data_IF_256313239684
#
_entry.id   IF_256313239684
#
_cell.length_a   1.000
_cell.length_b   1.000
_cell.length_c   1.000
_cell.angle_alpha   90.00
_cell.angle_beta   90.00
_cell.angle_gamma   90.00
#
_symmetry.space_group_name_H-M   'P 1'
#
loop_
_entity.id
_entity.type
_entity.pdbx_description
1 polymer ?
#
# COMPACT_ATOMS: atom_id res chain seq x y z
N UNK A 1 -18.81 -9.49 10.01
CA UNK A 1 -18.14 -9.03 9.00
C UNK A 1 -18.64 -9.43 7.63
N UNK A 2 -18.96 -8.37 7.04
CA UNK A 2 -19.55 -8.61 5.67
C UNK A 2 -18.67 -8.84 4.49
N UNK A 3 -20.11 -9.67 3.66
CA UNK A 3 -19.01 -10.23 2.73
C UNK A 3 -18.40 -9.14 1.45
N UNK A 4 -17.08 -9.69 1.25
CA UNK A 4 -16.23 -9.40 0.00
C UNK A 4 -17.29 -8.57 -1.14
N UNK A 5 -18.26 -9.41 -1.44
CA UNK A 5 -19.00 -8.56 -2.34
C UNK A 5 -19.51 -7.74 -1.93
N UNK A 6 -20.30 -7.55 -0.70
CA UNK A 6 -20.88 -6.37 -0.04
C UNK A 6 -19.78 -5.26 -0.09
N UNK A 7 -18.77 -5.34 0.81
CA UNK A 7 -17.67 -4.19 0.80
C UNK A 7 -17.36 -4.12 -0.69
N UNK A 8 -17.08 -4.89 -2.10
CA UNK A 8 -17.14 -3.98 -3.22
C UNK A 8 -18.06 -3.16 -3.72
N UNK A 9 -19.48 -3.87 -3.28
CA UNK A 9 -20.70 -2.97 -3.73
C UNK A 9 -20.85 -1.97 -2.77
N UNK A 10 -20.51 -1.56 -1.70
CA UNK A 10 -20.71 -0.56 -0.91
C UNK A 10 -19.28 0.45 -2.00
N UNK A 11 -18.52 0.18 -2.01
CA UNK A 11 -17.06 0.70 -2.82
C UNK A 11 -17.75 1.66 -3.91
N UNK A 12 -18.23 0.68 -4.74
CA UNK A 12 -19.22 1.43 -6.08
C UNK A 12 -19.67 2.03 -5.99
N UNK A 13 -20.60 1.82 -5.38
CA UNK A 13 -21.90 2.80 -4.69
C UNK A 13 -20.97 4.39 -4.35
N UNK A 14 -20.28 4.34 -3.18
CA UNK A 14 -19.45 5.33 -3.04
C UNK A 14 -18.72 6.14 -4.21
N UNK A 15 -18.43 5.68 -5.10
CA UNK A 15 -17.49 6.31 -6.06
C UNK A 15 -18.51 6.67 -7.11
N UNK A 16 -19.73 6.30 -6.73
CA UNK A 16 -20.81 6.66 -7.98
C UNK A 16 -20.97 8.04 -7.95
N UNK A 17 -21.05 8.53 -9.44
CA UNK A 17 -20.97 9.90 -9.72
C UNK A 17 -19.48 10.72 -9.19
N UNK A 18 -18.55 10.07 -8.99
CA UNK A 18 -17.46 10.84 -8.54
C UNK A 18 -16.52 10.08 -9.10
N UNK A 19 -16.45 8.64 -9.85
CA UNK A 19 -15.32 7.99 -10.85
C UNK A 19 -14.39 8.89 -11.25
N UNK A 20 -14.93 9.85 -11.85
CA UNK A 20 -14.00 10.43 -12.78
C UNK A 20 -13.13 11.65 -12.00
N UNK A 21 -13.43 11.84 -11.04
CA UNK A 21 -12.60 12.75 -10.00
C UNK A 21 -11.29 11.42 -9.74
N UNK A 22 -12.05 10.85 -8.96
CA UNK A 22 -11.27 9.71 -8.62
C UNK A 22 -10.00 8.89 -9.33
N UNK A 23 -11.01 8.72 -10.52
CA UNK A 23 -9.56 8.32 -11.76
C UNK A 23 -8.60 9.38 -12.08
N UNK A 24 -9.04 10.63 -12.24
CA UNK A 24 -8.07 11.85 -12.40
C UNK A 24 -6.63 11.82 -11.15
N UNK A 25 -7.79 11.88 -9.69
CA UNK A 25 -6.45 11.75 -8.69
C UNK A 25 -5.64 10.75 -8.63
N UNK A 26 -6.39 9.65 -9.09
CA UNK A 26 -4.94 8.29 -9.41
C UNK A 26 -3.79 8.51 -10.50
N UNK A 27 -4.29 9.24 -11.46
CA UNK A 27 -3.81 9.30 -12.23
C UNK A 27 -2.62 10.48 -12.16
N UNK A 28 -2.85 11.71 -11.14
CA UNK A 28 -1.91 12.45 -11.47
C UNK A 28 -1.34 12.28 -10.10
N UNK A 29 -1.53 11.05 -9.24
CA UNK A 29 -1.00 10.28 -8.30
C UNK A 29 0.25 9.49 -8.95
N UNK A 30 -0.42 8.97 -9.89
CA UNK A 30 1.17 7.61 -10.34
C UNK A 30 1.87 9.20 -11.67
N UNK A 31 1.68 9.66 -12.00
CA UNK A 31 2.53 10.42 -12.57
C UNK A 31 3.79 11.10 -11.85
N UNK A 32 3.53 11.61 -10.46
CA UNK A 32 4.86 12.30 -9.54
C UNK A 32 5.80 11.26 -9.56
N UNK A 33 5.55 9.66 -9.36
CA UNK A 33 6.99 8.87 -9.04
C UNK A 33 7.26 8.90 -10.42
N UNK A 34 6.51 8.83 -11.56
CA UNK A 34 7.61 8.37 -12.83
C UNK A 34 8.54 10.00 -13.50
N UNK A 35 7.83 11.37 -12.77
CA UNK A 35 8.56 12.32 -13.29
C UNK A 35 10.00 12.09 -12.45
N UNK A 36 10.02 11.77 -10.73
CA UNK A 36 11.09 12.05 -10.55
C UNK A 36 12.24 10.82 -10.78
N UNK A 37 11.46 9.02 -11.56
CA UNK A 37 12.13 8.45 -11.79
C UNK A 37 13.19 8.91 -12.79
N UNK A 38 12.97 10.09 -13.90
CA UNK A 38 13.84 10.67 -14.64
C UNK A 38 14.57 11.29 -14.30
N UNK A 39 14.78 11.81 -13.21
CA UNK A 39 16.18 12.42 -12.40
C UNK A 39 16.72 11.63 -11.59
N UNK A 40 18.27 11.72 -12.80
CA UNK A 40 19.18 9.86 -12.33
C UNK A 40 19.39 10.52 -11.19
N UNK A 41 20.03 9.76 -9.96
CA UNK A 41 20.35 9.76 -8.66
C UNK A 41 19.84 10.20 -8.18
N UNK A 42 19.25 11.73 -8.11
CA UNK A 42 17.80 12.28 -7.18
C UNK A 42 16.42 11.93 -7.06
N UNK A 43 15.98 11.01 -8.37
CA UNK A 43 14.68 10.64 -8.49
C UNK A 43 14.72 9.67 -7.68
N UNK A 44 14.99 8.42 -7.45
CA UNK A 44 14.90 7.52 -6.26
C UNK A 44 14.96 7.94 -5.00
N UNK A 45 15.95 8.74 -4.75
CA UNK A 45 16.01 9.61 -3.25
C UNK A 45 14.44 10.08 -2.59
N UNK A 46 14.10 10.99 -3.94
CA UNK A 46 12.56 11.90 -3.49
C UNK A 46 11.88 11.20 -3.96
N UNK A 47 11.26 9.63 -4.59
CA UNK A 47 10.64 8.85 -4.29
C UNK A 47 10.45 8.85 -2.96
N UNK A 48 11.51 7.59 -2.21
CA UNK A 48 11.62 7.40 -1.00
C UNK A 48 10.96 8.48 0.23
N UNK A 49 11.56 9.52 -0.15
CA UNK A 49 10.90 10.61 0.86
C UNK A 49 9.42 10.80 0.52
N UNK A 50 8.95 11.20 -0.51
CA UNK A 50 7.84 12.00 -0.76
C UNK A 50 6.76 10.81 -0.87
N UNK A 51 6.68 9.65 -1.53
CA UNK A 51 5.96 8.52 -1.77
C UNK A 51 4.90 8.71 -0.83
N UNK A 52 6.02 7.92 0.27
CA UNK A 52 4.64 7.65 1.91
C UNK A 52 3.75 8.60 1.95
N UNK A 53 4.53 9.77 2.02
CA UNK A 53 3.46 11.37 2.09
C UNK A 53 2.30 11.15 1.28
N UNK A 54 2.76 11.16 -0.21
CA UNK A 54 1.34 10.99 -1.24
C UNK A 54 0.54 10.19 -1.02
N UNK A 55 0.85 8.63 -0.47
CA UNK A 55 0.19 7.20 -0.29
C UNK A 55 -0.34 7.69 0.82
N UNK A 56 -0.26 8.26 1.79
CA UNK A 56 -0.70 8.77 3.05
C UNK A 56 -1.89 9.61 2.80
N UNK A 57 -1.36 10.74 2.08
CA UNK A 57 -2.28 11.53 1.15
C UNK A 57 -4.08 11.12 0.60
N UNK A 58 -2.96 10.30 -0.69
CA UNK A 58 -4.38 9.59 -1.37
C UNK A 58 -5.36 9.15 -0.12
N UNK A 59 -4.93 8.08 0.68
CA UNK A 59 -5.62 7.52 1.23
C UNK A 59 -6.38 8.41 2.35
N UNK A 60 -6.12 9.06 2.70
CA UNK A 60 -6.82 10.22 3.88
C UNK A 60 -7.72 11.11 2.79
N UNK A 61 -7.79 11.56 1.94
CA UNK A 61 -8.84 11.81 0.44
C UNK A 61 -9.53 11.19 0.22
N UNK A 62 -9.67 9.87 -0.05
CA UNK A 62 -10.50 8.85 -0.07
C UNK A 62 -10.88 8.76 1.00
N UNK A 63 -10.74 8.46 2.75
CA UNK A 63 -11.51 8.54 3.69
C UNK A 63 -12.50 9.75 3.80
N UNK A 64 -11.98 10.51 3.60
CA UNK A 64 -12.56 12.32 3.21
C UNK A 64 -13.94 12.07 2.25
N UNK A 65 -13.32 11.66 1.23
CA UNK A 65 -14.47 10.86 0.01
C UNK A 65 -15.65 10.16 0.89
N UNK A 66 -15.14 8.94 1.26
CA UNK A 66 -16.14 8.42 1.82
C UNK A 66 -17.35 9.09 3.01
N UNK A 67 -16.72 10.01 4.03
CA UNK A 67 -17.31 11.22 4.80
C UNK A 67 -18.10 11.66 4.08
N UNK A 68 -18.28 11.85 2.88
CA UNK A 68 -19.21 12.43 1.74
C UNK A 68 -18.67 14.30 1.62
N UNK A 69 -17.58 14.57 1.85
CA UNK A 69 -16.79 15.35 1.97
C UNK A 69 -16.39 15.68 0.33
N UNK A 70 -16.91 16.75 -0.43
CA UNK A 70 -16.35 17.09 -1.40
C UNK A 70 -14.50 17.00 -1.71
N UNK A 71 -14.07 16.53 -2.86
CA UNK A 71 -12.64 15.99 -3.18
C UNK A 71 -12.21 17.12 -4.25
N UNK A 72 -11.10 17.23 -4.53
CA UNK A 72 -10.10 18.13 -4.93
C UNK A 72 -9.09 17.39 -5.66
N UNK A 73 -8.92 17.24 -6.68
CA UNK A 73 -8.03 16.61 -7.16
C UNK A 73 -6.59 16.43 -7.12
N UNK A 74 -6.13 17.59 -6.03
CA UNK A 74 -4.85 18.04 -5.98
C UNK A 74 -5.04 17.67 -3.98
N UNK A 75 -5.55 17.05 -3.61
CA UNK A 75 -5.79 17.01 -2.37
C UNK A 75 -5.36 16.40 -1.42
N UNK A 76 -4.75 15.41 -2.17
CA UNK A 76 -4.00 14.49 -1.52
C UNK A 76 -2.24 15.02 -1.19
N UNK A 77 -2.10 16.16 -2.08
CA UNK A 77 -0.58 17.08 -1.90
C UNK A 77 -0.81 17.55 -0.46
N UNK A 78 -2.10 18.49 0.18
CA UNK A 78 -2.50 18.95 0.71
C UNK A 78 -2.49 18.12 2.50
N UNK A 79 -3.09 17.06 2.45
CA UNK A 79 -3.50 16.00 3.02
C UNK A 79 -2.35 15.61 3.37
N UNK A 80 -1.45 14.80 2.63
CA UNK A 80 -0.08 14.64 2.74
C UNK A 80 0.95 15.11 3.81
N UNK A 81 1.04 16.61 2.82
CA UNK A 81 2.30 17.45 3.58
C UNK A 81 1.84 17.88 5.08
N UNK A 82 0.82 17.85 5.14
CA UNK A 82 0.07 18.52 7.04
C UNK A 82 0.81 17.32 7.67
N UNK A 83 0.57 16.51 7.87
CA UNK A 83 0.79 15.50 8.45
C UNK A 83 2.44 14.64 7.59
N UNK A 84 3.50 14.62 7.11
CA UNK A 84 4.71 14.62 6.76
C UNK A 84 5.38 13.77 7.51
N UNK A 85 5.54 14.19 8.50
CA UNK A 85 6.79 13.54 9.80
C UNK A 85 5.97 12.18 10.59
N UNK A 86 4.62 12.24 10.04
CA UNK A 86 3.80 11.62 10.84
C UNK A 86 3.99 9.82 9.78
N UNK A 87 3.67 10.22 8.54
CA UNK A 87 3.49 9.50 7.45
C UNK A 87 4.78 9.01 6.87
N UNK A 88 5.95 9.95 7.29
CA UNK A 88 6.79 9.07 7.39
C UNK A 88 7.71 8.42 8.30
N UNK A 89 7.11 8.64 9.86
CA UNK A 89 8.00 7.87 10.41
C UNK A 89 6.53 6.73 10.60
N UNK A 90 5.54 6.47 10.68
CA UNK A 90 4.77 5.18 10.37
C UNK A 90 5.45 4.22 9.24
N UNK A 91 6.03 4.96 8.04
CA UNK A 91 6.17 4.22 6.97
C UNK A 91 7.72 3.88 7.20
N UNK A 92 9.00 4.48 7.94
CA UNK A 92 9.73 4.35 8.43
C UNK A 92 9.93 2.51 9.76
N UNK A 93 9.15 2.90 10.54
CA UNK A 93 8.59 1.62 11.06
C UNK A 93 8.11 0.38 10.25
N UNK A 94 7.43 0.70 9.85
CA UNK A 94 7.04 -0.82 9.04
C UNK A 94 8.01 -1.13 7.90
N UNK A 95 9.34 -0.56 7.61
CA UNK A 95 10.16 -0.57 7.00
C UNK A 95 11.13 -1.39 8.04
N UNK A 96 11.24 -0.86 9.19
CA UNK A 96 12.03 -1.50 10.05
C UNK A 96 11.68 -2.79 11.01
N UNK A 97 10.62 -3.13 10.40
CA UNK A 97 10.19 -4.40 10.68
C UNK A 97 10.49 -5.59 9.67
N UNK A 98 10.48 -4.65 8.79
CA UNK A 98 11.37 -6.10 7.33
C UNK A 98 12.50 -5.78 7.31
N UNK A 99 13.55 -5.08 8.17
CA UNK A 99 14.64 -4.86 8.17
C UNK A 99 15.52 -6.25 7.91
N UNK A 100 15.30 -7.14 8.46
CA UNK A 100 15.70 -8.97 8.26
C UNK A 100 15.65 -9.66 7.25
N UNK A 101 14.28 -9.50 6.79
CA UNK A 101 13.99 -10.19 5.03
C UNK A 101 14.66 -9.19 4.15
N UNK A 102 14.69 -7.96 4.14
CA UNK A 102 15.39 -6.67 3.04
C UNK A 102 16.71 -7.38 3.31
N UNK A 103 17.91 -7.35 4.12
CA UNK A 103 19.00 -7.70 4.26
C UNK A 103 19.24 -8.96 3.52
N UNK A 104 18.52 -10.13 3.96
CA UNK A 104 18.59 -11.33 3.21
C UNK A 104 18.75 -11.12 1.65
N UNK A 105 17.34 -10.53 1.53
CA UNK A 105 17.62 -10.10 0.04
C UNK A 105 19.03 -9.64 -0.61
N UNK A 106 18.67 -8.51 0.03
CA UNK A 106 20.35 -7.16 -1.16
C UNK A 106 21.22 -8.11 -0.97
N UNK A 107 21.30 -9.43 0.02
CA UNK A 107 22.79 -10.14 0.49
C UNK A 107 22.55 -11.04 -1.13
N UNK A 108 21.48 -11.70 -1.43
CA UNK A 108 20.95 -12.79 -2.19
C UNK A 108 21.02 -12.38 -3.63
N UNK A 109 20.70 -10.80 -3.93
CA UNK A 109 20.95 -9.96 -5.02
C UNK A 109 22.69 -9.50 -5.07
N UNK A 110 23.01 -9.41 -4.06
CA UNK A 110 24.48 -9.00 -4.48
C UNK A 110 25.39 -10.32 -4.92
N UNK A 111 25.40 -11.46 -4.02
CA UNK A 111 25.83 -12.54 -4.21
C UNK A 111 25.42 -12.79 -5.78
N UNK A 112 24.24 -12.90 -6.53
CA UNK A 112 23.86 -13.16 -7.86
C UNK A 112 24.47 -11.77 -9.34
N UNK A 113 24.81 -10.54 -8.58
CA UNK A 113 25.60 -9.48 -9.44
C UNK A 113 26.85 -9.71 -9.69
N UNK A 114 27.62 -10.17 -8.41
CA UNK A 114 28.78 -10.88 -8.60
C UNK A 114 29.03 -11.87 -9.34
N UNK A 115 28.30 -13.22 -9.11
CA UNK A 115 28.34 -14.27 -9.83
C UNK A 115 28.49 -13.41 -11.15
N UNK A 116 27.55 -12.46 -11.50
CA UNK A 116 27.19 -12.43 -13.37
C UNK A 116 28.43 -11.72 -13.68
N UNK A 117 28.95 -10.45 -13.26
CA UNK A 117 30.42 -9.44 -13.31
C UNK A 117 31.73 -10.65 -13.24
N UNK A 118 31.48 -11.40 -12.64
CA UNK A 118 32.70 -12.67 -12.61
C UNK A 118 32.70 -13.19 -13.43
N UNK A 119 31.66 -13.95 -14.08
CA UNK A 119 31.66 -14.32 -15.54
C UNK A 119 31.55 -13.50 -16.76
N UNK A 120 30.89 -12.49 -16.76
CA UNK A 120 31.49 -11.13 -17.71
C UNK A 120 33.10 -11.06 -17.92
N UNK A 121 34.15 -10.81 -16.85
CA UNK A 121 35.17 -10.50 -16.38
C UNK A 121 36.18 -11.41 -16.93
N UNK A 122 36.12 -12.68 -16.46
CA UNK A 122 36.91 -13.71 -16.49
C UNK A 122 36.92 -14.20 -18.05
N UNK A 123 35.86 -13.91 -18.93
CA UNK A 123 36.08 -14.53 -20.12
C UNK A 123 36.23 -15.94 -20.45
N UNK A 124 36.19 -16.73 -19.38
CA UNK A 124 35.99 -18.50 -19.33
C UNK A 124 34.73 -18.32 -18.35
N UNK A 125 33.49 -18.74 -18.37
CA UNK A 125 32.60 -18.81 -17.82
C UNK A 125 32.94 -20.28 -17.17
N UNK A 126 33.56 -20.53 -16.01
CA UNK A 126 33.40 -21.74 -15.45
C UNK A 126 32.09 -21.89 -14.53
N UNK A 127 31.38 -22.43 -15.89
CA UNK A 127 30.02 -22.42 -15.59
C UNK A 127 28.93 -23.20 -14.12
N UNK A 128 30.10 -24.07 -14.21
CA UNK A 128 29.83 -24.54 -12.37
C UNK A 128 29.80 -23.72 -11.13
N UNK A 129 30.88 -23.29 -11.11
CA UNK A 129 30.99 -22.31 -10.04
C UNK A 129 29.90 -20.58 -10.04
N UNK A 130 29.55 -20.42 -11.22
CA UNK A 130 28.61 -19.14 -11.49
C UNK A 130 27.22 -19.42 -11.40
N UNK A 131 27.20 -20.79 -11.51
CA UNK A 131 25.38 -21.34 -11.94
C UNK A 131 25.72 -21.66 -10.27
N UNK A 132 26.07 -22.21 -8.96
CA UNK A 132 26.18 -22.25 -7.97
C UNK A 132 25.45 -21.13 -7.23
N UNK A 133 26.72 -19.92 -7.16
CA UNK A 133 26.48 -18.68 -7.02
C UNK A 133 25.03 -18.76 -7.01
N UNK A 134 24.52 -18.47 -8.35
CA UNK A 134 23.20 -17.72 -9.25
C UNK A 134 21.85 -18.61 -8.35
N UNK A 135 22.37 -20.19 -8.02
CA UNK A 135 21.43 -20.33 -7.62
C UNK A 135 21.12 -20.11 -5.76
N UNK A 136 22.18 -20.36 -5.32
CA UNK A 136 22.32 -19.47 -4.06
C UNK A 136 21.51 -18.32 -3.57
N UNK A 137 21.81 -17.40 -4.30
CA UNK A 137 21.23 -16.14 -4.48
C UNK A 137 20.18 -15.96 -4.57
N UNK A 138 19.42 -16.65 -5.64
CA UNK A 138 18.16 -16.83 -5.96
C UNK A 138 17.02 -17.91 -4.46
N UNK A 139 17.72 -18.50 -3.74
CA UNK A 139 17.17 -19.26 -2.87
C UNK A 139 17.34 -18.16 -1.81
N UNK A 140 18.17 -17.36 -1.51
CA UNK A 140 17.81 -16.73 -0.30
C UNK A 140 16.85 -15.61 -0.67
N UNK A 141 17.33 -14.65 -1.92
CA UNK A 141 15.79 -13.46 -2.83
C UNK A 141 14.63 -14.97 -1.99
N UNK A 142 14.16 -15.93 -2.78
CA UNK A 142 13.02 -16.72 -1.82
C UNK A 142 12.63 -16.88 -0.75
N UNK A 143 13.41 -17.13 0.04
CA UNK A 143 13.50 -16.95 1.38
C UNK A 143 12.99 -16.03 1.72
N UNK A 144 13.92 -15.00 1.77
CA UNK A 144 13.39 -13.59 2.18
C UNK A 144 11.78 -13.06 1.40
N UNK A 145 11.94 -13.39 0.44
CA UNK A 145 10.19 -12.90 -0.32
C UNK A 145 9.22 -13.73 0.41
N UNK A 146 9.73 -14.71 1.05
CA UNK A 146 8.80 -15.85 1.21
C UNK A 146 8.46 -15.18 3.17
N UNK A 147 9.38 -14.96 3.87
CA UNK A 147 9.59 -14.44 5.27
C UNK A 147 8.86 -13.15 5.28
N UNK A 148 8.82 -12.63 4.19
CA UNK A 148 8.60 -10.46 4.13
C UNK A 148 7.11 -10.76 4.16
N UNK A 149 6.22 -11.64 3.59
CA UNK A 149 4.79 -12.23 3.63
C UNK A 149 4.08 -11.83 4.98
N UNK A 150 4.66 -12.57 5.85
CA UNK A 150 3.26 -11.97 6.66
C UNK A 150 3.65 -11.38 7.49
N UNK A 151 5.28 -10.40 7.29
CA UNK A 151 5.26 -9.08 8.22
C UNK A 151 4.26 -8.36 7.40
N UNK A 152 4.28 -8.08 6.16
CA UNK A 152 3.91 -7.17 5.22
C UNK A 152 2.05 -6.90 5.43
N UNK A 153 1.32 -8.35 5.24
CA UNK A 153 0.51 -8.52 5.46
C UNK A 153 0.12 -7.95 7.11
N UNK A 154 0.85 -8.17 7.90
CA UNK A 154 0.28 -7.60 9.29
C UNK A 154 0.80 -5.79 9.46
N UNK A 155 1.19 -5.29 8.67
CA UNK A 155 1.66 -3.52 8.58
C UNK A 155 0.80 -3.00 7.58
N UNK A 156 0.01 -3.78 6.84
CA UNK A 156 -0.39 -3.50 5.41
C UNK A 156 -1.04 -2.02 5.96
N UNK A 157 -1.98 -2.37 6.88
CA UNK A 157 -3.10 -0.98 7.16
C UNK A 157 -2.75 -0.13 8.16
N UNK A 158 -1.20 -0.07 8.25
CA UNK A 158 -0.45 1.05 9.49
C UNK A 158 -0.77 2.31 8.61
N UNK A 159 -0.76 2.72 7.34
CA UNK A 159 -1.31 4.08 6.87
C UNK A 159 -2.51 4.10 7.11
N UNK A 160 -3.34 3.41 6.74
CA UNK A 160 -5.12 3.25 7.37
C UNK A 160 -5.26 3.74 8.42
N UNK A 161 -4.74 3.52 9.11
CA UNK A 161 -4.80 3.59 10.98
C UNK A 161 -4.17 5.12 10.85
N UNK A 162 -3.06 5.63 10.78
CA UNK A 162 -2.42 7.07 11.07
C UNK A 162 -4.11 8.07 9.91
N UNK A 163 -4.30 7.98 8.66
CA UNK A 163 -5.26 8.56 8.25
C UNK A 163 -6.48 8.83 9.24
N UNK A 164 -6.66 7.89 10.26
CA UNK A 164 -7.89 7.57 11.13
C UNK A 164 -7.47 8.53 12.09
N UNK A 165 -6.64 8.42 13.17
CA UNK A 165 -5.92 9.00 13.93
C UNK A 165 -4.56 9.29 13.93
N UNK A 166 -4.40 10.66 13.26
CA UNK A 166 -2.87 11.24 13.22
C UNK A 166 -2.73 12.00 14.50
N UNK A 167 -3.16 11.91 15.73
CA UNK A 167 -2.95 12.32 17.14
C UNK A 167 -1.81 11.62 17.79
N UNK A 168 -1.78 10.22 17.43
CA UNK A 168 -0.97 9.16 18.23
C UNK A 168 0.28 8.88 17.56
N UNK A 169 0.64 8.53 18.50
CA UNK A 169 2.68 8.30 17.96
C UNK A 169 2.69 7.05 16.95
N UNK A 170 3.52 7.55 15.88
CA UNK A 170 3.80 6.72 15.11
C UNK A 170 3.95 4.55 15.40
N UNK A 171 4.26 4.83 16.82
CA UNK A 171 4.78 3.48 17.12
C UNK A 171 3.27 2.79 17.34
N UNK A 172 2.92 3.38 18.39
CA UNK A 172 0.97 2.86 18.50
C UNK A 172 0.21 2.31 17.32
N UNK A 173 0.40 3.57 16.33
CA UNK A 173 -0.48 3.30 14.84
C UNK A 173 0.00 2.03 14.57
N UNK A 174 1.54 1.59 13.96
CA UNK A 174 1.76 0.47 13.86
C UNK A 174 1.45 -0.97 14.46
N UNK A 175 1.02 -0.48 16.07
CA UNK A 175 0.93 -1.69 16.96
C UNK A 175 -0.37 -1.72 16.82
N UNK A 176 -1.15 -0.78 17.07
CA UNK A 176 -2.67 -1.11 16.90
C UNK A 176 -2.95 -1.75 15.47
N UNK A 177 -2.41 -1.12 14.45
CA UNK A 177 -2.64 -1.86 12.90
C UNK A 177 -2.21 -3.40 12.64
N UNK A 178 -1.80 -3.55 13.02
CA UNK A 178 -0.73 -4.93 13.40
C UNK A 178 -1.66 -5.47 14.03
N UNK A 179 -2.18 -4.99 15.68
CA UNK A 179 -3.46 -6.51 16.18
C UNK A 179 -4.58 -6.65 15.88
N UNK A 180 -5.20 -5.91 14.58
CA UNK A 180 -6.31 -5.53 14.67
C UNK A 180 -6.12 -6.90 12.94
N UNK A 181 -5.27 -6.72 12.47
CA UNK A 181 -4.86 -7.69 11.61
C UNK A 181 -4.44 -9.28 12.24
N UNK A 182 -4.65 -9.08 13.46
CA UNK A 182 -4.36 -10.45 14.53
C UNK A 182 -5.43 -11.08 13.92
N UNK A 183 -5.79 -12.89 12.86
CA UNK A 183 -6.79 -13.08 12.75
C UNK A 183 -7.28 -12.71 11.41
N UNK A 184 -7.08 -11.33 10.97
CA UNK A 184 -7.94 -11.04 9.76
C UNK A 184 -7.10 -10.86 8.15
N UNK A 185 -5.61 -11.63 8.86
CA UNK A 185 -4.91 -11.50 7.66
C UNK A 185 -5.18 -12.45 6.22
N UNK A 186 -5.74 -13.39 6.66
CA UNK A 186 -6.07 -14.32 5.52
C UNK A 186 -7.25 -13.53 4.58
N UNK A 187 -8.22 -13.22 5.70
CA UNK A 187 -9.19 -12.13 4.80
C UNK A 187 -9.18 -10.99 4.43
N UNK A 188 -7.97 -10.17 4.67
CA UNK A 188 -6.98 -9.43 3.88
C UNK A 188 -6.63 -9.75 2.74
N UNK A 189 -6.01 -10.70 2.43
CA UNK A 189 -4.90 -11.38 1.11
C UNK A 189 -6.12 -12.08 -0.21
N UNK A 190 -7.20 -12.34 0.76
CA UNK A 190 -8.43 -13.08 -0.17
C UNK A 190 -9.22 -12.04 -0.59
N UNK A 191 -9.17 -10.71 0.02
CA UNK A 191 -9.80 -9.34 -0.71
C UNK A 191 -8.87 -8.84 -1.84
N UNK A 192 -7.85 -9.06 -1.69
CA UNK A 192 -6.56 -8.34 -2.42
C UNK A 192 -7.00 -9.66 -3.62
N UNK A 193 -6.82 -10.81 -3.70
CA UNK A 193 -6.69 -11.71 -4.94
C UNK A 193 -8.27 -11.78 -5.53
N UNK A 194 -9.10 -11.78 -4.74
CA UNK A 194 -10.53 -10.98 -5.77
C UNK A 194 -10.15 -10.36 -6.85
N UNK A 195 -9.09 -8.95 -6.53
CA UNK A 195 -8.86 -8.27 -7.47
C UNK A 195 -8.16 -9.24 -8.68
N UNK A 196 -7.62 -9.84 -8.73
CA UNK A 196 -6.68 -10.56 -9.45
C UNK A 196 -7.07 -10.46 -11.34
N UNK A 197 -8.15 -10.31 -11.44
CA UNK A 197 -9.14 -10.73 -12.59
C UNK A 197 -8.98 -9.32 -12.82
N UNK A 198 -9.17 -7.98 -12.43
CA UNK A 198 -8.86 -6.60 -12.87
C UNK A 198 -7.52 -6.10 -12.59
N UNK A 199 -6.30 -6.86 -12.17
CA UNK A 199 -5.39 -6.30 -12.52
C UNK A 199 -4.89 -7.39 -13.81
N UNK A 200 -5.00 -8.23 -14.23
CA UNK A 200 -5.35 -9.34 -15.30
C UNK A 200 -5.60 -8.20 -16.49
N UNK A 201 -6.63 -7.25 -16.74
CA UNK A 201 -7.38 -6.59 -17.14
C UNK A 201 -6.51 -5.07 -17.18
N UNK A 202 -5.81 -4.45 -16.51
CA UNK A 202 -5.08 -3.93 -16.45
C UNK A 202 -3.85 -3.74 -17.02
N UNK A 203 -3.26 -5.00 -16.90
CA UNK A 203 -2.51 -5.48 -18.22
C UNK A 203 -2.81 -5.33 -19.34
N UNK A 204 -3.81 -5.64 -19.84
CA UNK A 204 -4.41 -5.88 -21.42
C UNK A 204 -4.67 -4.19 -21.60
N UNK A 205 -4.96 -3.22 -21.17
CA UNK A 205 -5.04 -2.00 -21.00
C UNK A 205 -3.68 -1.26 -21.07
N UNK A 206 -2.42 -1.77 -21.08
CA UNK A 206 -1.50 -0.94 -20.59
C UNK A 206 -1.64 -0.16 -19.30
N UNK A 207 -2.28 -0.58 -18.70
CA UNK A 207 -2.13 0.20 -17.32
C UNK A 207 -3.72 1.09 -16.98
N UNK A 208 -4.09 1.65 -18.03
CA UNK A 208 -4.90 2.81 -18.48
C UNK A 208 -6.39 2.37 -17.46
N UNK A 209 -6.93 1.18 -17.52
CA UNK A 209 -7.80 0.62 -16.37
C UNK A 209 -7.40 0.78 -15.27
N UNK A 210 -6.39 0.97 -14.63
CA UNK A 210 -5.43 0.87 -13.21
C UNK A 210 -6.67 2.31 -13.03
N UNK A 211 -6.69 3.25 -13.63
CA UNK A 211 -7.01 4.87 -13.08
C UNK A 211 -8.53 4.51 -12.44
N UNK A 212 -9.13 3.31 -12.62
CA UNK A 212 -10.43 3.02 -12.51
C UNK A 212 -10.60 2.32 -11.23
N UNK A 213 -9.77 1.37 -11.29
CA UNK A 213 -9.73 0.13 -10.75
C UNK A 213 -9.17 0.05 -9.17
N UNK A 214 -8.01 1.40 -8.92
CA UNK A 214 -6.86 1.71 -8.23
C UNK A 214 -7.90 2.28 -7.26
N UNK A 215 -8.94 3.34 -7.47
CA UNK A 215 -9.57 3.87 -6.22
C UNK A 215 -10.84 3.05 -6.47
N UNK A 216 -11.34 2.03 -6.64
CA UNK A 216 -11.99 1.17 -6.47
C UNK A 216 -11.90 0.54 -4.98
N UNK A 217 -10.51 -0.22 -5.62
CA UNK A 217 -9.85 -1.20 -4.76
C UNK A 217 -9.14 -0.59 -3.25
N UNK A 218 -8.70 0.64 -3.40
CA UNK A 218 -8.57 1.51 -1.99
C UNK A 218 -10.02 1.90 -1.12
N UNK A 219 -11.14 2.02 -1.36
CA UNK A 219 -12.15 2.29 -0.79
C UNK A 219 -12.80 0.89 -0.31
N UNK A 220 -12.54 0.07 -1.13
CA UNK A 220 -13.02 -1.15 -0.88
C UNK A 220 -11.99 -1.94 0.21
N UNK A 221 -10.57 -1.39 0.73
CA UNK A 221 -9.74 -1.63 1.58
C UNK A 221 -10.19 -0.92 2.82
N UNK A 222 -10.69 0.33 2.32
CA UNK A 222 -11.09 1.19 3.52
C UNK A 222 -11.97 0.71 4.48
N UNK A 223 -13.31 0.36 3.54
CA UNK A 223 -13.98 0.16 4.43
C UNK A 223 -14.08 -1.64 5.27
N UNK A 224 -12.88 -2.53 4.53
CA UNK A 224 -12.60 -3.20 5.28
C UNK A 224 -11.86 -3.40 6.12
N UNK A 225 -11.06 -2.48 6.33
CA UNK A 225 -10.59 -1.76 7.51
C UNK A 225 -10.87 -0.94 8.54
N UNK A 226 -11.98 -0.61 8.47
CA UNK A 226 -12.95 0.32 9.35
C UNK A 226 -13.76 -1.12 9.71
N UNK A 227 -14.22 -2.10 9.20
CA UNK A 227 -14.61 -3.40 9.94
C UNK A 227 -14.02 -3.88 10.79
N UNK A 228 -12.52 -4.70 10.28
CA UNK A 228 -12.01 -5.03 11.27
C UNK A 228 -11.37 -4.34 12.64
N UNK A 229 -11.75 -2.51 12.20
CA UNK A 229 -11.49 -1.99 13.80
C UNK A 229 -12.32 -1.34 14.50
N UNK A 230 -13.34 -2.50 14.24
CA UNK A 230 -14.75 -1.75 14.88
C UNK A 230 -14.96 -0.45 14.66
N UNK A 231 -15.01 0.28 13.57
CA UNK A 231 -15.04 1.56 13.34
C UNK A 231 -16.34 1.93 12.44
N UNK A 232 -17.11 0.89 12.19
CA UNK A 232 -18.07 1.03 10.92
C UNK A 232 -19.48 0.95 12.28
N UNK A 233 -19.29 0.12 13.22
CA UNK A 233 -20.29 0.02 14.79
C UNK A 233 -20.23 1.49 15.44
N UNK A 234 -19.21 2.15 15.28
CA UNK A 234 -19.02 3.67 16.20
C UNK A 234 -19.62 4.51 15.29
N UNK A 235 -19.67 4.54 14.45
CA UNK A 235 -20.34 5.54 13.13
C UNK A 235 -21.85 5.46 13.36
N UNK A 236 -22.38 3.89 13.45
CA UNK A 236 -23.82 3.65 13.15
C UNK A 236 -24.78 3.74 14.72
N UNK A 237 -23.46 4.06 15.79
CA UNK A 237 -24.08 4.04 17.01
C UNK A 237 -24.32 5.77 17.28
N UNK A 238 -23.56 6.24 16.50
CA UNK A 238 -23.47 8.06 16.65
C UNK A 238 -24.41 8.27 15.72
N UNK A 239 -24.76 7.78 14.57
CA UNK A 239 -25.89 7.72 13.62
C UNK A 239 -27.45 8.37 14.55
N UNK A 240 -27.47 6.74 15.25
CA UNK A 240 -28.45 6.33 15.88
C UNK A 240 -28.85 7.31 17.48
N UNK A 241 -27.48 8.22 17.56
CA UNK A 241 -27.71 8.45 19.18
C UNK A 241 -28.11 10.59 18.30
N UNK A 242 -27.64 10.41 16.78
CA UNK A 242 -27.84 11.84 16.26
C UNK A 242 -29.13 12.02 16.52
N UNK A 243 -30.53 11.03 15.74
CA UNK A 243 -31.14 11.01 15.23
C UNK A 243 -32.30 10.89 16.71
N UNK A 244 -32.07 10.14 17.71
CA UNK A 244 -32.50 10.38 18.68
C UNK A 244 -32.47 11.77 19.67
N UNK A 245 -31.88 12.48 19.60
CA UNK A 245 -31.09 13.95 19.85
C UNK A 245 -32.15 15.09 19.20
N UNK A 246 -32.80 14.49 17.77
CA UNK A 246 -33.24 15.57 16.88
C UNK A 246 -34.53 15.59 17.13
N UNK A 247 -35.60 14.43 17.76
CA UNK A 247 -36.84 14.10 18.32
C UNK A 247 -37.14 14.27 19.54
#
# INVERSE_FOLDING_TARGET
>A
MSSRAELKQKAKNLLDGRKGKAALMVLVYSIMPFLFTLIPLVGPIANAIIFPVLTYGLLKTFINLKNGEEIGVFDFFSNGFKDFGKAWGVSIRVVLKLWAPLLLGIVGCSVMISCVFIAMSSGNIDFSSSTIGLIIGWVMVMIATIWSIPITWKYIYAVNELAYDSSRTAIDIVNTSGKYMVGNRWNAFVLDFSFIGWFFLVGITFGILGFWVIPYMLVTKILFYEEISGRTENTAVEELETIKTEE
#
